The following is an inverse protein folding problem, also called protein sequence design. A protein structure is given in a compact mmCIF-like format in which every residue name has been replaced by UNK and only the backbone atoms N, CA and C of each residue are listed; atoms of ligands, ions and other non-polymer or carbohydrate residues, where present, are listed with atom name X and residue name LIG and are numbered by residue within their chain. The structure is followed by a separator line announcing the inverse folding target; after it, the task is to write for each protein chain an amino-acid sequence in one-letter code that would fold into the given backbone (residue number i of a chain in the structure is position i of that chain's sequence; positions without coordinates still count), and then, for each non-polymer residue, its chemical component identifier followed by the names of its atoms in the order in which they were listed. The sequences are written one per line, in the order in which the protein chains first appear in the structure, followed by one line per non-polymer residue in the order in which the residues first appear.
data_IF_672760324900
#
_entry.id   IF_672760324900
#
_cell.length_a   1.000
_cell.length_b   1.000
_cell.length_c   1.000
_cell.angle_alpha   90.00
_cell.angle_beta   90.00
_cell.angle_gamma   90.00
#
_symmetry.space_group_name_H-M   'P 1'
#
loop_
_entity.id
_entity.type
_entity.pdbx_description
1 polymer ?
#
# COMPACT_ATOMS: atom_id res chain seq x y z
N UNK A 1 -19.62 -6.87 9.58
CA UNK A 1 -18.63 -7.82 10.27
C UNK A 1 -17.41 -7.52 9.55
N UNK A 2 -16.55 -7.16 8.14
CA UNK A 2 -15.35 -6.82 7.73
C UNK A 2 -15.11 -5.45 8.18
N UNK A 3 -15.67 -4.50 8.10
CA UNK A 3 -15.42 -3.36 8.61
C UNK A 3 -14.67 -3.06 10.22
N UNK A 4 -15.58 -3.78 11.32
CA UNK A 4 -14.92 -4.35 12.47
C UNK A 4 -13.40 -5.10 12.33
N UNK A 5 -13.54 -5.63 11.79
CA UNK A 5 -12.46 -6.60 11.62
C UNK A 5 -11.10 -5.95 11.07
N UNK A 6 -11.53 -4.71 10.41
CA UNK A 6 -10.33 -3.59 9.27
C UNK A 6 -10.25 -3.12 10.59
N UNK A 7 -11.00 -2.39 11.42
CA UNK A 7 -10.68 -1.65 12.91
C UNK A 7 -10.10 -2.39 13.72
N UNK A 8 -10.47 -3.18 14.08
CA UNK A 8 -9.65 -4.17 15.09
C UNK A 8 -8.33 -4.05 14.68
N UNK A 9 -7.69 -4.57 13.35
CA UNK A 9 -6.65 -4.87 12.89
C UNK A 9 -5.82 -3.51 12.52
N UNK A 10 -6.67 -2.10 12.66
CA UNK A 10 -5.82 -0.73 12.60
C UNK A 10 -5.30 -0.74 14.19
N UNK A 11 -6.01 -0.56 14.86
CA UNK A 11 -5.99 -0.53 16.36
C UNK A 11 -5.11 -1.48 16.95
N UNK A 12 -4.66 -2.51 16.58
CA UNK A 12 -4.06 -3.56 17.10
C UNK A 12 -2.74 -3.31 16.95
N UNK A 13 -2.39 -2.47 15.69
CA UNK A 13 -1.38 -1.79 15.17
C UNK A 13 -0.84 -0.27 15.57
N UNK A 14 -2.13 0.64 15.75
CA UNK A 14 -1.93 1.93 16.25
C UNK A 14 -1.77 2.33 17.35
N UNK A 15 -2.23 1.51 18.48
CA UNK A 15 -2.33 1.57 19.84
C UNK A 15 -0.52 0.96 20.61
N UNK A 16 0.15 0.26 19.99
CA UNK A 16 1.11 0.07 20.10
C UNK A 16 2.41 0.87 19.77
N UNK A 17 2.02 1.69 18.59
CA UNK A 17 2.52 2.95 18.08
C UNK A 17 2.57 4.24 18.55
N UNK A 18 1.52 4.31 19.42
CA UNK A 18 1.38 5.23 20.32
C UNK A 18 1.93 4.91 21.36
N UNK A 19 1.71 4.06 21.66
CA UNK A 19 2.56 3.44 23.21
C UNK A 19 4.66 3.84 23.09
N UNK A 20 4.78 3.16 21.69
CA UNK A 20 6.51 3.45 21.42
C UNK A 20 6.49 4.82 21.17
N UNK A 21 5.59 6.21 20.74
CA UNK A 21 6.07 7.11 20.32
C UNK A 21 5.86 8.13 21.43
N UNK A 22 5.26 7.48 22.96
CA UNK A 22 4.96 7.94 23.77
C UNK A 22 6.26 7.97 24.99
N UNK A 23 6.43 6.58 24.82
CA UNK A 23 7.29 6.20 25.91
C UNK A 23 8.94 6.11 25.67
N UNK A 24 8.85 5.15 24.64
CA UNK A 24 10.35 5.25 23.91
C UNK A 24 10.72 6.25 22.91
N UNK A 25 9.87 7.10 22.21
CA UNK A 25 10.08 7.98 21.21
C UNK A 25 10.14 9.52 22.17
N UNK A 26 9.78 9.71 23.43
CA UNK A 26 9.74 10.82 24.20
C UNK A 26 8.37 11.59 23.49
N UNK A 27 7.62 11.34 22.44
CA UNK A 27 6.32 12.46 21.53
C UNK A 27 5.74 12.53 22.81
N UNK A 28 5.02 14.63 22.55
CA UNK A 28 4.17 14.51 23.36
C UNK A 28 3.04 14.28 22.70
N UNK A 29 2.01 12.70 23.47
CA UNK A 29 1.04 12.57 22.84
C UNK A 29 0.01 13.67 23.82
N UNK A 30 -1.19 14.51 22.94
CA UNK A 30 -2.21 15.08 23.41
C UNK A 30 -3.50 13.99 23.17
N UNK A 31 -4.71 13.91 24.02
CA UNK A 31 -5.63 13.62 23.76
C UNK A 31 -6.15 13.79 22.39
N UNK A 32 -6.26 15.14 21.86
CA UNK A 32 -6.47 15.55 20.78
C UNK A 32 -5.71 15.58 19.17
N UNK A 33 -4.11 14.91 19.63
CA UNK A 33 -3.35 14.35 18.42
C UNK A 33 -3.88 12.84 18.59
N UNK A 34 -4.40 12.12 19.24
CA UNK A 34 -4.20 10.90 19.07
C UNK A 34 -5.65 10.59 18.84
N UNK A 35 -6.80 11.57 18.86
CA UNK A 35 -7.94 11.48 18.28
C UNK A 35 -7.64 11.97 16.53
N UNK A 36 -7.15 12.80 16.22
CA UNK A 36 -7.19 12.93 14.89
C UNK A 36 -6.07 12.02 14.02
N UNK A 37 -5.04 11.53 14.94
CA UNK A 37 -4.13 9.97 14.24
C UNK A 37 -5.34 8.79 14.11
N UNK A 38 -6.04 8.98 14.81
CA UNK A 38 -7.06 7.33 14.89
C UNK A 38 -8.13 7.77 13.92
N UNK A 39 -8.26 9.05 13.36
CA UNK A 39 -9.20 9.74 12.68
C UNK A 39 -8.51 9.58 10.80
N UNK A 40 -6.93 9.52 11.26
CA UNK A 40 -6.54 9.99 9.98
C UNK A 40 -6.50 11.44 9.37
N UNK A 41 -6.64 12.56 10.25
CA UNK A 41 -6.43 13.48 10.17
C UNK A 41 -5.39 13.99 10.56
N UNK A 42 -4.45 13.58 10.76
CA UNK A 42 -3.07 13.32 11.29
C UNK A 42 -2.06 12.34 11.22
N UNK A 43 -0.54 12.00 11.14
CA UNK A 43 0.33 11.69 10.71
C UNK A 43 2.13 11.81 11.40
N UNK A 44 1.56 12.40 11.86
CA UNK A 44 2.75 12.61 13.30
C UNK A 44 3.03 11.15 13.74
N UNK A 45 2.37 10.14 14.00
CA UNK A 45 2.99 8.75 14.18
C UNK A 45 2.11 7.26 13.95
N UNK A 46 0.93 7.36 12.84
CA UNK A 46 0.60 6.95 12.20
C UNK A 46 0.48 7.61 10.81
N UNK A 47 1.97 8.06 9.78
CA UNK A 47 2.23 8.26 8.59
C UNK A 47 1.25 8.21 7.43
N UNK A 48 0.63 6.69 7.83
CA UNK A 48 0.34 5.98 6.60
C UNK A 48 -1.27 5.97 6.92
N UNK A 49 -1.93 7.02 7.77
CA UNK A 49 -3.13 6.54 8.44
C UNK A 49 -4.10 7.35 7.36
N UNK A 50 -3.19 7.69 5.95
CA UNK A 50 -3.99 8.64 4.99
C UNK A 50 -5.02 6.89 4.32
N UNK A 51 -4.48 6.06 4.08
CA UNK A 51 -5.01 5.02 3.72
C UNK A 51 -6.83 4.75 4.01
N UNK A 52 -7.48 5.59 5.50
CA UNK A 52 -8.53 5.42 5.98
C UNK A 52 -9.54 6.28 5.15
N UNK A 53 -9.32 7.93 4.70
CA UNK A 53 -9.90 8.71 4.33
C UNK A 53 -9.92 7.95 2.79
N UNK A 54 -8.83 7.47 2.33
CA UNK A 54 -8.51 7.08 0.84
C UNK A 54 -9.34 6.28 0.84
N UNK A 55 -9.73 4.93 1.75
CA UNK A 55 -10.85 4.52 0.80
C UNK A 55 -12.06 4.14 0.89
N UNK A 56 -12.17 5.26 2.04
CA UNK A 56 -14.02 6.20 2.48
C UNK A 56 -14.22 6.23 0.73
N UNK A 57 -13.21 7.27 0.58
CA UNK A 57 -13.26 8.20 -0.95
C UNK A 57 -13.37 7.32 -2.11
N UNK A 58 -12.40 6.12 -2.18
CA UNK A 58 -12.22 5.29 -3.38
C UNK A 58 -13.59 4.48 -3.17
N UNK A 59 -13.87 3.81 -2.06
CA UNK A 59 -14.99 3.15 -1.98
C UNK A 59 -16.28 3.61 -2.74
N UNK A 60 -16.69 5.36 -1.88
CA UNK A 60 -18.17 5.58 -2.26
C UNK A 60 -17.87 5.92 -4.46
N UNK A 61 -16.47 6.54 -4.58
CA UNK A 61 -16.37 6.85 -6.21
C UNK A 61 -16.70 5.12 -6.77
N UNK A 62 -16.43 4.29 -6.29
CA UNK A 62 -15.73 2.89 -7.47
C UNK A 62 -17.09 2.31 -7.47
N UNK A 63 -18.59 2.51 -6.38
CA UNK A 63 -19.74 2.15 -6.63
C UNK A 63 -20.52 2.65 -7.55
N UNK A 64 -20.46 3.93 -7.44
CA UNK A 64 -21.11 4.50 -9.30
C UNK A 64 -20.30 4.21 -10.58
N UNK A 65 -18.73 4.56 -10.23
CA UNK A 65 -17.73 3.92 -11.02
C UNK A 65 -17.72 2.86 -12.05
N UNK A 66 -17.54 1.96 -11.11
CA UNK A 66 -17.93 0.21 -11.93
C UNK A 66 -19.04 0.42 -13.14
N UNK A 67 -19.66 1.09 -13.00
CA UNK A 67 -21.52 0.77 -14.15
C UNK A 67 -20.36 1.46 -15.43
N UNK A 68 -19.89 2.45 -15.48
CA UNK A 68 -19.08 3.17 -16.46
C UNK A 68 -17.92 2.51 -17.05
N UNK A 69 -17.37 2.23 -16.44
CA UNK A 69 -15.91 1.57 -16.61
C UNK A 69 -16.13 -0.11 -16.87
N UNK A 70 -17.45 -0.28 -16.64
CA UNK A 70 -17.87 -1.53 -17.38
C UNK A 70 -18.17 -1.88 -18.86
N UNK A 71 -18.62 -0.41 -19.24
CA UNK A 71 -18.99 -0.74 -20.91
C UNK A 71 -18.15 -1.15 -21.74
N UNK A 72 -16.72 -0.51 -21.58
CA UNK A 72 -16.02 -0.87 -22.33
C UNK A 72 -14.53 -0.28 -21.97
N UNK A 73 -13.15 -1.24 -22.26
CA UNK A 73 -12.23 -0.93 -21.70
C UNK A 73 -11.73 0.85 -22.02
N UNK A 74 -12.02 1.38 -22.59
CA UNK A 74 -11.41 2.51 -23.27
C UNK A 74 -12.56 3.94 -22.61
N UNK A 75 -13.62 3.55 -22.06
CA UNK A 75 -14.40 4.34 -21.02
C UNK A 75 -14.11 4.20 -19.97
N UNK A 76 -13.33 3.27 -19.54
CA UNK A 76 -12.59 2.12 -18.65
C UNK A 76 -11.11 3.11 -17.89
N UNK A 77 -10.75 3.43 -19.20
CA UNK A 77 -9.48 4.13 -18.82
C UNK A 77 -9.69 5.79 -18.70
N UNK A 78 -10.52 5.97 -19.45
CA UNK A 78 -10.60 7.51 -19.22
C UNK A 78 -11.40 8.19 -18.07
N UNK A 79 -12.28 7.16 -17.52
CA UNK A 79 -13.07 7.35 -15.97
C UNK A 79 -12.58 6.85 -15.00
N UNK A 80 -11.16 5.68 -14.90
CA UNK A 80 -11.04 5.13 -13.88
C UNK A 80 -9.51 5.33 -13.77
N UNK A 81 -9.04 6.14 -14.84
CA UNK A 81 -7.58 6.67 -14.75
C UNK A 81 -7.33 8.17 -15.29
N UNK A 82 -7.57 8.33 -16.70
CA UNK A 82 -7.41 9.90 -16.99
C UNK A 82 -8.20 10.97 -15.82
N UNK A 83 -9.47 10.78 -16.33
CA UNK A 83 -10.23 11.73 -15.33
C UNK A 83 -9.84 11.68 -13.85
N UNK A 84 -9.87 10.63 -13.16
CA UNK A 84 -9.66 11.26 -11.66
C UNK A 84 -8.14 11.74 -11.47
N UNK A 85 -6.90 11.60 -12.07
CA UNK A 85 -5.70 11.86 -11.98
C UNK A 85 -6.19 13.38 -12.90
N UNK A 86 -6.67 13.90 -13.83
CA UNK A 86 -6.99 15.01 -13.84
C UNK A 86 -7.67 16.18 -12.97
N UNK A 87 -8.72 15.65 -12.51
CA UNK A 87 -9.89 16.18 -11.68
C UNK A 87 -8.87 16.49 -10.17
N UNK A 88 -8.21 15.67 -9.74
CA UNK A 88 -7.38 15.20 -8.48
C UNK A 88 -5.89 16.57 -8.96
N UNK A 89 -5.77 16.44 -9.85
CA UNK A 89 -4.46 17.60 -10.35
C UNK A 89 -4.91 19.04 -9.80
N UNK A 90 -6.18 19.17 -10.55
CA UNK A 90 -6.57 20.53 -10.50
C UNK A 90 -7.36 20.71 -9.20
N UNK A 91 -8.11 20.05 -8.34
CA UNK A 91 -8.39 20.16 -7.35
C UNK A 91 -6.84 20.44 -6.39
N UNK A 92 -5.96 19.90 -6.44
CA UNK A 92 -4.91 20.33 -5.63
C UNK A 92 -4.64 21.93 -5.64
N UNK A 93 -4.42 22.28 -6.70
CA UNK A 93 -4.17 23.69 -7.42
C UNK A 93 -5.36 24.89 -6.38
N UNK A 94 -6.43 24.58 -5.93
CA UNK A 94 -7.23 25.19 -4.93
C UNK A 94 -6.81 25.39 -3.71
N UNK A 95 -6.95 26.69 -2.77
CA UNK A 95 -6.64 26.69 -1.27
C UNK A 95 -6.72 25.87 -0.93
N UNK A 96 -6.61 24.86 -0.44
CA UNK A 96 -7.10 23.94 0.47
C UNK A 96 -6.44 23.90 1.60
N UNK A 97 -7.10 23.11 3.13
CA UNK A 97 -6.01 22.47 3.84
C UNK A 97 -4.85 21.58 3.64
N UNK A 98 -3.97 21.91 4.38
CA UNK A 98 -2.81 20.75 3.73
C UNK A 98 -3.22 18.95 3.89
N UNK A 99 -3.88 18.79 4.43
CA UNK A 99 -4.58 17.55 5.14
C UNK A 99 -5.47 16.91 3.55
N UNK A 100 -6.00 18.27 3.17
CA UNK A 100 -7.17 17.89 1.92
C UNK A 100 -6.09 18.02 0.73
N UNK A 101 -5.69 18.51 0.57
CA UNK A 101 -3.79 18.66 -0.15
C UNK A 101 -3.40 17.05 -0.48
N UNK A 102 -3.27 16.58 0.61
CA UNK A 102 -2.98 15.45 1.15
C UNK A 102 -3.71 14.51 0.20
N UNK A 103 -4.94 14.16 0.67
CA UNK A 103 -5.80 13.23 0.39
C UNK A 103 -5.97 13.53 -1.27
N UNK A 104 -5.89 14.46 -1.61
CA UNK A 104 -5.97 14.78 -2.88
C UNK A 104 -4.81 14.23 -4.33
N UNK A 105 -3.95 14.32 -3.04
CA UNK A 105 -2.24 13.61 -4.47
C UNK A 105 -2.29 12.23 -4.02
N UNK A 106 -2.77 11.56 -2.77
CA UNK A 106 -2.76 10.36 -2.42
C UNK A 106 -4.08 9.82 -3.59
N UNK A 107 -4.82 10.44 -3.92
CA UNK A 107 -6.24 9.69 -4.76
C UNK A 107 -5.45 9.86 -6.11
N UNK A 108 -5.11 10.87 -6.32
CA UNK A 108 -4.32 10.80 -7.86
C UNK A 108 -3.76 9.82 -8.04
N UNK A 109 -3.12 9.64 -7.45
CA UNK A 109 -2.16 8.80 -7.40
C UNK A 109 -2.41 7.39 -7.10
N UNK A 110 -3.00 6.94 -6.63
CA UNK A 110 -3.46 5.42 -6.20
C UNK A 110 -5.16 5.10 -6.47
N UNK A 111 -5.37 5.73 -6.77
CA UNK A 111 -7.13 5.64 -7.13
C UNK A 111 -7.05 5.04 -8.73
N UNK A 112 -6.28 5.17 -9.37
CA UNK A 112 -6.22 4.59 -10.88
C UNK A 112 -5.69 2.79 -10.69
N UNK A 113 -4.87 2.78 -9.70
CA UNK A 113 -4.23 1.45 -9.31
C UNK A 113 -5.11 0.77 -8.95
N UNK A 114 -6.42 1.76 -7.97
CA UNK A 114 -8.08 0.04 -8.12
C UNK A 114 -8.77 0.39 -8.77
N UNK A 115 -8.59 1.29 -10.16
CA UNK A 115 -9.50 1.13 -11.51
C UNK A 115 -8.94 -0.16 -12.03
N UNK A 116 -7.19 -0.02 -12.32
CA UNK A 116 -6.79 -0.81 -13.49
C UNK A 116 -6.93 -2.69 -12.66
N UNK A 117 -7.38 -2.44 -11.19
CA UNK A 117 -7.23 -3.61 -10.87
C UNK A 117 -8.57 -4.58 -11.18
N UNK A 118 -9.46 -3.41 -10.84
CA UNK A 118 -10.71 -3.62 -11.21
C UNK A 118 -11.19 -4.44 -13.13
N UNK A 119 -10.55 -3.35 -13.74
CA UNK A 119 -10.52 -4.10 -15.23
C UNK A 119 -9.73 -4.69 -15.70
N UNK A 120 -8.83 -4.92 -14.98
CA UNK A 120 -7.86 -6.19 -14.77
C UNK A 120 -8.61 -7.46 -14.72
N UNK A 121 -9.42 -7.65 -13.69
CA UNK A 121 -10.39 -8.39 -13.84
C UNK A 121 -11.58 -8.78 -14.77
N UNK A 122 -12.63 -7.31 -14.57
CA UNK A 122 -13.47 -7.25 -15.75
C UNK A 122 -13.29 -7.71 -17.43
N UNK A 123 -12.24 -7.20 -17.71
CA UNK A 123 -11.75 -7.66 -19.28
C UNK A 123 -10.76 -8.96 -19.30
N UNK A 124 -10.30 -9.24 -18.09
CA UNK A 124 -8.95 -10.64 -18.60
C UNK A 124 -7.92 -9.84 -19.27
N UNK A 125 -7.10 -8.77 -18.77
CA UNK A 125 -6.63 -8.03 -19.06
C UNK A 125 -4.72 -9.14 -18.71
N UNK A 126 -4.43 -9.68 -17.83
CA UNK A 126 -3.55 -10.35 -18.01
C UNK A 126 -3.91 -11.71 -19.11
N UNK A 127 -4.57 -12.37 -19.16
CA UNK A 127 -5.18 -13.17 -19.87
C UNK A 127 -4.67 -12.54 -21.73
N UNK A 128 -4.98 -11.52 -21.68
CA UNK A 128 -4.69 -10.28 -22.87
C UNK A 128 -3.51 -10.44 -23.40
N UNK A 129 -2.75 -9.72 -21.94
CA UNK A 129 -1.44 -9.71 -22.34
C UNK A 129 -0.57 -10.78 -22.55
N UNK A 130 -0.93 -11.91 -22.20
CA UNK A 130 -0.42 -13.03 -22.16
C UNK A 130 -0.42 -13.77 -23.64
N UNK A 131 -1.67 -13.85 -24.61
CA UNK A 131 -1.71 -13.73 -25.77
C UNK A 131 -1.03 -13.01 -26.53
N UNK A 132 -0.68 -11.53 -26.71
CA UNK A 132 0.17 -11.00 -27.27
C UNK A 132 1.87 -11.86 -27.21
N UNK A 133 1.79 -12.58 -25.74
CA UNK A 133 2.86 -12.51 -24.98
C UNK A 133 3.44 -14.59 -25.64
N UNK A 134 2.55 -15.00 -26.58
CA UNK A 134 2.46 -16.11 -26.39
C UNK A 134 3.25 -16.54 -27.17
N UNK A 135 4.39 -16.10 -28.30
CA UNK A 135 5.34 -16.78 -28.70
C UNK A 135 6.73 -16.67 -28.60
N UNK A 136 6.86 -15.77 -27.15
CA UNK A 136 8.15 -15.44 -26.52
C UNK A 136 8.29 -16.27 -25.20
N UNK A 137 9.31 -16.25 -24.67
CA UNK A 137 9.95 -16.59 -23.66
C UNK A 137 9.51 -16.08 -22.17
N UNK A 138 8.34 -16.17 -21.82
CA UNK A 138 7.48 -15.32 -20.60
C UNK A 138 8.41 -15.16 -19.53
N UNK A 139 9.41 -16.08 -19.22
CA UNK A 139 10.07 -16.33 -17.99
C UNK A 139 11.29 -15.08 -18.01
N UNK A 140 12.05 -14.47 -19.19
CA UNK A 140 12.62 -13.66 -19.88
C UNK A 140 11.81 -12.37 -20.15
N UNK A 141 11.29 -12.19 -20.38
CA UNK A 141 9.79 -10.95 -20.54
C UNK A 141 9.39 -10.84 -19.17
N UNK A 142 9.08 -12.28 -17.98
CA UNK A 142 9.00 -11.48 -16.87
C UNK A 142 9.83 -10.51 -15.73
N UNK A 143 11.19 -11.01 -16.15
CA UNK A 143 12.39 -11.07 -15.53
C UNK A 143 12.96 -9.39 -16.25
N UNK A 144 12.72 -9.20 -17.19
CA UNK A 144 12.55 -7.48 -18.17
C UNK A 144 11.75 -6.78 -17.32
N UNK A 145 10.25 -7.33 -17.35
CA UNK A 145 9.09 -6.52 -16.94
C UNK A 145 9.67 -5.94 -15.24
N UNK A 146 10.15 -7.10 -14.33
CA UNK A 146 10.43 -6.53 -12.60
C UNK A 146 11.15 -5.67 -12.97
N UNK A 147 12.72 -5.45 -14.19
CA UNK A 147 13.27 -4.66 -13.56
C UNK A 147 12.93 -3.26 -14.31
N UNK A 148 12.10 -3.18 -15.42
CA UNK A 148 11.61 -2.00 -15.79
C UNK A 148 10.83 -1.51 -15.24
N UNK A 149 9.88 -1.93 -14.35
CA UNK A 149 9.13 -1.75 -13.02
C UNK A 149 9.61 -1.21 -12.04
N UNK A 150 11.07 -1.45 -11.51
CA UNK A 150 11.87 -0.90 -10.73
C UNK A 150 12.44 0.40 -11.60
N UNK A 151 12.93 0.18 -12.35
CA UNK A 151 13.76 1.27 -12.84
C UNK A 151 12.32 2.38 -13.45
N UNK A 152 11.53 2.09 -14.41
CA UNK A 152 10.70 2.80 -14.22
C UNK A 152 9.87 3.46 -13.33
N UNK A 153 9.78 3.31 -12.15
CA UNK A 153 9.22 3.58 -10.99
C UNK A 153 10.00 4.61 -10.18
N UNK A 154 11.38 4.58 -10.66
CA UNK A 154 12.50 5.60 -10.12
C UNK A 154 12.24 6.91 -10.74
N UNK A 155 11.84 7.03 -11.93
CA UNK A 155 11.98 7.53 -13.38
C UNK A 155 10.45 8.63 -13.32
N UNK A 156 9.42 7.76 -13.05
CA UNK A 156 8.27 7.78 -13.47
C UNK A 156 7.34 7.51 -12.32
N UNK A 157 7.03 8.07 -11.39
CA UNK A 157 6.36 7.31 -10.26
C UNK A 157 4.77 7.36 -10.90
N UNK A 158 4.57 8.10 -11.68
CA UNK A 158 3.32 8.72 -12.28
C UNK A 158 2.49 7.09 -12.71
N UNK A 159 2.75 5.94 -12.57
CA UNK A 159 2.66 4.75 -13.66
C UNK A 159 2.19 3.67 -12.57
N UNK A 160 2.29 4.33 -11.41
CA UNK A 160 2.26 2.84 -10.49
C UNK A 160 1.11 1.60 -10.59
N UNK A 161 0.08 2.23 -11.51
CA UNK A 161 -1.14 1.50 -11.69
C UNK A 161 -0.83 0.69 -12.80
N UNK A 162 0.18 0.91 -13.93
CA UNK A 162 0.85 -0.05 -15.03
C UNK A 162 2.18 -0.56 -14.22
N UNK A 163 2.48 -0.09 -13.60
CA UNK A 163 3.67 -1.12 -12.83
C UNK A 163 2.94 -2.35 -12.13
N UNK A 164 2.30 -2.28 -11.03
CA UNK A 164 1.53 -2.96 -10.78
C UNK A 164 1.18 -3.96 -11.13
N UNK A 165 0.06 -3.61 -12.31
CA UNK A 165 -0.14 -4.41 -13.68
C UNK A 165 0.88 -5.85 -13.88
N UNK A 166 1.75 -5.41 -14.48
CA UNK A 166 2.75 -5.75 -15.11
C UNK A 166 4.08 -6.28 -14.00
N UNK A 167 3.77 -5.99 -13.11
CA UNK A 167 4.37 -7.06 -11.95
C UNK A 167 3.74 -8.26 -11.65
N UNK A 168 2.39 -7.81 -11.47
CA UNK A 168 1.17 -8.96 -11.43
C UNK A 168 1.97 -10.27 -12.62
N UNK A 169 1.68 -9.65 -13.32
CA UNK A 169 1.49 -10.53 -14.84
C UNK A 169 3.17 -11.16 -14.43
N UNK A 170 4.21 -10.73 -14.52
CA UNK A 170 5.54 -10.97 -14.16
C UNK A 170 5.94 -12.10 -13.35
N UNK A 171 5.04 -12.33 -11.83
CA UNK A 171 4.88 -12.53 -10.86
C UNK A 171 4.61 -14.41 -11.15
N UNK A 172 3.48 -14.24 -11.33
CA UNK A 172 2.51 -15.30 -12.01
C UNK A 172 3.21 -15.87 -13.20
N UNK A 173 4.16 -15.35 -13.97
CA UNK A 173 4.56 -15.74 -15.16
C UNK A 173 6.20 -16.87 -14.67
N UNK A 174 6.75 -16.37 -13.99
CA UNK A 174 7.66 -17.06 -13.42
C UNK A 174 7.66 -17.87 -12.53
N UNK A 175 6.41 -19.03 -12.43
CA UNK A 175 5.94 -19.58 -11.75
C UNK A 175 6.38 -19.98 -9.92
N UNK A 176 6.81 -19.01 -9.60
CA UNK A 176 7.38 -18.84 -8.15
C UNK A 176 6.33 -20.06 -6.96
N UNK A 177 6.66 -21.05 -6.15
CA UNK A 177 5.92 -21.41 -5.47
C UNK A 177 6.77 -21.73 -4.15
N UNK A 178 6.06 -22.14 -3.50
CA UNK A 178 6.33 -22.61 -2.03
C UNK A 178 7.47 -23.68 -2.16
N UNK A 179 7.53 -24.70 -2.85
CA UNK A 179 8.58 -25.70 -3.17
C UNK A 179 9.85 -24.55 -2.86
N UNK A 180 9.84 -23.84 -3.40
CA UNK A 180 11.40 -22.66 -3.73
C UNK A 180 11.21 -22.02 -2.27
N UNK A 181 13.02 -21.79 -1.93
CA UNK A 181 13.37 -20.48 -1.62
C UNK A 181 12.43 -19.35 -1.28
N UNK A 182 12.67 -18.66 -2.39
CA UNK A 182 12.03 -17.52 -2.79
C UNK A 182 10.32 -17.37 -3.13
N UNK A 183 9.88 -18.80 -3.04
CA UNK A 183 8.52 -18.70 -2.69
C UNK A 183 7.88 -18.44 -1.43
N UNK A 184 8.80 -19.52 -0.76
CA UNK A 184 8.49 -19.40 0.65
C UNK A 184 8.27 -17.84 1.12
N UNK A 185 9.62 -17.33 1.23
CA UNK A 185 9.80 -15.81 1.10
C UNK A 185 8.66 -14.90 1.12
N UNK A 186 8.76 -15.15 -0.34
CA UNK A 186 7.57 -14.11 -0.97
C UNK A 186 6.09 -14.89 -0.26
N UNK A 187 5.67 -15.91 -0.02
CA UNK A 187 4.44 -16.36 0.91
C UNK A 187 4.41 -15.72 2.42
N UNK A 188 5.21 -15.64 2.85
CA UNK A 188 5.76 -15.26 4.12
C UNK A 188 5.48 -13.79 4.14
N UNK A 189 6.45 -12.53 3.15
CA UNK A 189 6.00 -11.60 3.39
C UNK A 189 4.62 -11.10 2.93
N UNK A 190 4.19 -11.80 2.05
CA UNK A 190 2.51 -11.82 1.59
C UNK A 190 1.60 -11.96 3.35
N UNK A 191 1.76 -13.37 3.69
CA UNK A 191 1.15 -13.38 4.91
C UNK A 191 1.28 -12.17 5.70
N UNK A 192 2.71 -11.67 5.86
CA UNK A 192 2.70 -10.29 7.19
C UNK A 192 2.72 -8.85 6.41
N UNK A 193 2.66 -9.12 4.97
CA UNK A 193 2.19 -7.83 4.19
C UNK A 193 1.66 -6.43 4.39
N UNK A 194 0.01 -6.74 5.12
CA UNK A 194 -0.66 -5.78 5.87
C UNK A 194 0.03 -5.27 7.22
N UNK A 195 0.59 -5.91 8.31
CA UNK A 195 1.08 -5.69 9.07
C UNK A 195 2.45 -4.66 9.03
N UNK A 196 3.10 -5.24 8.05
CA UNK A 196 4.23 -4.85 7.39
C UNK A 196 4.38 -3.23 7.31
N UNK A 197 2.85 -3.28 6.50
CA UNK A 197 2.94 -1.72 5.95
C UNK A 197 1.88 -0.94 6.82
N UNK A 198 1.35 -1.81 8.19
CA UNK A 198 1.22 -0.57 9.31
C UNK A 198 2.62 -0.15 9.89
N UNK A 199 3.75 -1.20 10.07
CA UNK A 199 4.72 -1.00 10.68
C UNK A 199 5.61 -0.11 10.44
N UNK A 200 6.04 -0.04 9.15
CA UNK A 200 6.71 0.43 8.32
C UNK A 200 6.93 2.10 8.88
N UNK A 201 5.28 2.41 9.00
CA UNK A 201 5.19 3.89 9.21
C UNK A 201 6.24 4.52 10.73
N UNK A 202 6.76 3.32 11.26
CA UNK A 202 7.03 3.74 12.57
C UNK A 202 9.09 4.14 12.35
N UNK A 203 9.30 4.04 10.93
CA UNK A 203 10.74 4.44 10.17
C UNK A 203 10.80 5.78 9.48
N UNK A 204 9.11 6.65 9.31
CA UNK A 204 8.93 7.86 8.85
C UNK A 204 8.21 8.39 9.16
N UNK A 205 7.23 8.37 10.51
CA UNK A 205 6.69 8.95 11.28
C UNK A 205 7.39 10.05 12.09
N UNK A 206 6.79 11.26 12.36
CA UNK A 206 8.02 12.45 13.04
C UNK A 206 8.11 11.90 14.36
N UNK A 207 7.04 11.38 15.08
CA UNK A 207 7.11 10.95 15.94
C UNK A 207 8.04 9.89 16.54
N UNK A 208 8.51 9.50 15.51
CA UNK A 208 9.00 7.73 15.74
C UNK A 208 10.34 7.52 14.89
N UNK A 209 10.61 8.29 13.84
CA UNK A 209 11.72 8.23 13.31
C UNK A 209 13.24 8.31 13.62
N UNK A 210 13.30 9.06 14.37
CA UNK A 210 14.92 9.81 15.09
C UNK A 210 15.20 8.19 15.50
N UNK A 211 14.44 7.85 16.70
CA UNK A 211 14.64 6.28 17.61
C UNK A 211 14.75 5.13 16.48
N UNK A 212 13.43 5.05 15.52
CA UNK A 212 13.63 3.95 14.80
C UNK A 212 14.22 3.65 13.52
N UNK A 213 14.67 4.93 12.89
CA UNK A 213 14.89 4.73 11.29
C UNK A 213 16.13 4.39 11.69
N UNK A 214 17.43 4.68 12.16
CA UNK A 214 18.92 4.07 12.59
C UNK A 214 19.00 2.80 12.57
N UNK A 215 17.80 1.93 12.73
CA UNK A 215 18.18 0.14 13.16
C UNK A 215 18.16 -0.28 11.77
N UNK A 216 17.45 0.03 11.16
CA UNK A 216 17.93 -0.17 9.73
C UNK A 216 19.06 0.56 8.87
N UNK A 217 19.62 1.87 9.03
CA UNK A 217 19.61 2.72 8.42
C UNK A 217 21.31 2.95 8.77
N UNK A 218 21.80 2.08 9.53
CA UNK A 218 22.98 1.94 10.39
C UNK A 218 23.71 1.37 8.68
N UNK A 219 23.45 0.25 8.48
CA UNK A 219 24.51 -0.15 7.17
C UNK A 219 24.45 0.43 6.12
N UNK A 220 24.26 1.74 5.91
CA UNK A 220 24.30 2.90 5.15
C UNK A 220 24.22 2.16 3.06
N UNK A 221 24.06 0.62 3.03
CA UNK A 221 23.68 0.46 1.74
C UNK A 221 22.25 0.01 1.45
N UNK A 222 21.64 0.50 0.37
CA UNK A 222 19.97 0.98 0.12
C UNK A 222 19.84 -0.49 0.39
N UNK A 223 20.41 -1.79 -0.31
CA UNK A 223 19.94 -3.27 -0.50
C UNK A 223 20.05 -3.51 0.78
N UNK A 224 21.14 -3.41 1.90
CA UNK A 224 21.34 -4.13 2.74
C UNK A 224 19.73 -3.32 4.22
N UNK A 225 19.87 -1.78 3.98
CA UNK A 225 18.53 -1.40 4.38
C UNK A 225 17.28 -1.92 4.49
N UNK A 226 17.05 -2.28 3.19
CA UNK A 226 15.81 -2.81 2.86
C UNK A 226 15.65 -4.60 3.29
N UNK A 227 16.83 -5.19 3.53
CA UNK A 227 17.05 -6.43 3.74
C UNK A 227 16.62 -6.24 5.44
N UNK A 228 17.52 -5.44 6.03
CA UNK A 228 17.06 -5.10 7.51
C UNK A 228 15.43 -4.96 7.98
N UNK A 229 15.59 -4.14 7.17
CA UNK A 229 14.06 -3.41 7.48
C UNK A 229 12.40 -4.46 7.23
N UNK A 230 13.04 -5.24 5.75
CA UNK A 230 11.96 -6.36 5.86
C UNK A 230 11.99 -7.54 7.00
N UNK A 231 13.29 -7.65 7.66
CA UNK A 231 13.32 -8.31 8.25
C UNK A 231 12.57 -8.16 10.17
N UNK A 232 12.84 -7.10 10.21
CA UNK A 232 12.26 -6.52 11.50
C UNK A 232 10.91 -6.19 11.74
N UNK A 233 10.48 -5.81 9.93
CA UNK A 233 8.42 -5.65 9.89
C UNK A 233 7.87 -7.20 9.52
N UNK A 234 8.93 -8.05 9.56
CA UNK A 234 8.40 -9.70 9.44
C UNK A 234 8.32 -10.15 10.99
N UNK A 235 9.34 -9.68 11.59
CA UNK A 235 9.16 -10.32 13.28
C UNK A 235 8.22 -9.06 14.29
N UNK A 236 7.95 -7.91 14.10
CA UNK A 236 7.28 -6.99 14.26
C UNK A 236 5.50 -7.51 14.37
N UNK A 237 5.53 -7.99 12.46
CA UNK A 237 4.05 -8.45 11.95
C UNK A 237 3.41 -9.91 12.85
N UNK A 238 4.18 -10.91 13.04
CA UNK A 238 4.49 -11.78 13.64
C UNK A 238 3.85 -11.04 15.30
N UNK A 239 4.19 -10.56 16.12
CA UNK A 239 4.33 -10.05 17.53
C UNK A 239 2.79 -9.55 17.39
N UNK A 240 2.36 -8.82 16.07
CA UNK A 240 1.41 -7.81 16.09
C UNK A 240 0.16 -9.06 15.90
N UNK A 241 0.08 -10.13 14.99
CA UNK A 241 -1.04 -11.28 14.99
C UNK A 241 -1.06 -11.84 16.23
N UNK A 242 -0.15 -11.98 16.86
CA UNK A 242 -0.08 -12.97 18.27
C UNK A 242 -1.00 -12.34 19.45
N UNK A 243 -0.99 -10.50 19.23
CA UNK A 243 -1.88 -9.89 20.04
C UNK A 243 -3.00 -9.78 19.47
N UNK A 244 -3.08 -10.03 18.40
CA UNK A 244 -4.70 -9.46 17.59
C UNK A 244 -5.43 -10.91 17.96
N UNK A 245 -4.63 -11.95 17.58
CA UNK A 245 -5.33 -13.41 18.04
C UNK A 245 -5.66 -13.37 19.60
N UNK A 246 -5.32 -13.28 20.57
CA UNK A 246 -5.61 -12.89 21.89
C UNK A 246 -6.72 -11.87 21.89
N UNK A 247 -6.78 -10.88 21.64
CA UNK A 247 -7.53 -9.55 21.55
C UNK A 247 -8.87 -10.47 20.67
N UNK A 248 -8.91 -10.94 19.74
CA UNK A 248 -9.92 -11.76 18.92
C UNK A 248 -10.52 -12.70 20.02
N UNK A 249 -9.72 -13.38 20.48
CA UNK A 249 -10.54 -14.49 21.61
C UNK A 249 -11.03 -13.99 22.55
N UNK A 250 -11.26 -12.93 22.91
CA UNK A 250 -11.65 -12.14 24.51
C UNK A 250 -12.86 -11.21 23.87
N UNK A 251 -13.47 -10.76 22.42
CA UNK A 251 -13.93 -10.16 21.91
C UNK A 251 -15.16 -10.80 21.23
N UNK A 252 -14.98 -11.68 20.82
CA UNK A 252 -15.79 -12.67 20.03
C UNK A 252 -16.03 -14.40 21.18
#
# INVERSE_FOLDING_TARGET
MKIKKLLLNYWCVAIPAFIIAGTVCGYSLSAQTILKELLGLSSSVMIFAWYVPFYCVSILVMVPLQKLMSRNVEIGVVFGVILPIAVFAILKKMPLSSEIGILFNNLKHWFPCVSVGFMSYKYNLLEKIDGYLENVNKNIVSILLIVLCFVGRYFVSALDFAYCLFLTYAIINLKINEKSIAGRFIDLCGRNSSNMWFLHCLYFAEATRNTIQPLAFFARNPILIYIVAVFELIVLSEIIDAIKSKVTSKIL
#
